data_IF_725389223901
#
_entry.id   IF_725389223901
#
_cell.length_a   1.000
_cell.length_b   1.000
_cell.length_c   1.000
_cell.angle_alpha   90.00
_cell.angle_beta   90.00
_cell.angle_gamma   90.00
#
_symmetry.space_group_name_H-M   'P 1'
#
loop_
_entity.id
_entity.type
_entity.pdbx_description
1 polymer ?
#
# COMPACT_ATOMS: atom_id res chain seq x y z
N UNK A 1 10.17 -2.90 -4.38
CA UNK A 1 9.83 -3.49 -5.84
C UNK A 1 8.26 -3.30 -5.26
N UNK A 2 7.29 -3.78 -6.52
CA UNK A 2 5.67 -3.65 -6.81
C UNK A 2 5.33 -4.96 -7.40
N UNK A 3 4.31 -5.62 -7.23
CA UNK A 3 3.23 -6.04 -7.65
C UNK A 3 2.18 -5.70 -7.80
N UNK A 4 1.77 -5.38 -8.75
CA UNK A 4 -0.17 -4.92 -9.36
C UNK A 4 -1.19 -5.45 -8.87
N UNK A 5 -1.71 -4.63 -8.79
CA UNK A 5 -3.48 -5.42 -8.21
C UNK A 5 -3.49 -6.33 -9.21
N UNK A 6 -3.64 -6.67 -10.41
CA UNK A 6 -3.36 -7.55 -11.63
C UNK A 6 -2.89 -8.48 -11.86
N UNK A 7 -1.83 -8.75 -11.16
CA UNK A 7 -0.86 -9.79 -10.31
C UNK A 7 -2.52 -10.76 -9.58
N UNK A 8 -2.98 -10.26 -9.27
CA UNK A 8 -4.46 -11.89 -8.52
C UNK A 8 -4.73 -12.84 -9.71
N UNK A 9 -4.93 -12.21 -10.91
CA UNK A 9 -5.19 -13.19 -12.53
C UNK A 9 -4.49 -13.95 -12.39
N UNK A 10 -3.32 -14.10 -12.35
CA UNK A 10 -2.13 -15.23 -11.76
C UNK A 10 -2.64 -16.03 -10.99
N UNK A 11 -3.35 -15.97 -10.04
CA UNK A 11 -3.73 -17.01 -9.08
C UNK A 11 -5.40 -17.10 -9.00
N UNK A 12 -6.31 -16.15 -9.60
CA UNK A 12 -7.40 -16.63 -9.44
C UNK A 12 -7.98 -16.23 -10.85
N UNK A 13 -9.15 -16.76 -11.18
CA UNK A 13 -9.72 -16.60 -12.68
C UNK A 13 -10.77 -15.68 -12.12
N UNK A 14 -10.34 -14.39 -12.89
CA UNK A 14 -11.62 -13.48 -12.71
C UNK A 14 -12.21 -12.75 -14.29
N UNK A 15 -13.24 -12.28 -14.33
CA UNK A 15 -13.78 -11.90 -15.78
C UNK A 15 -12.37 -11.17 -16.51
N UNK A 16 -12.45 -10.83 -17.52
CA UNK A 16 -11.48 -9.95 -18.73
C UNK A 16 -12.68 -8.91 -19.43
N UNK A 17 -13.33 -8.31 -18.66
CA UNK A 17 -14.24 -7.11 -18.99
C UNK A 17 -13.38 -5.55 -19.42
N UNK A 18 -12.30 -5.74 -18.74
CA UNK A 18 -11.65 -4.06 -18.44
C UNK A 18 -10.22 -5.09 -19.30
N UNK A 19 -9.97 -4.11 -20.41
CA UNK A 19 -8.69 -4.09 -20.98
C UNK A 19 -7.50 -4.01 -20.51
N UNK A 20 -6.13 -4.65 -20.63
CA UNK A 20 -5.17 -5.25 -20.16
C UNK A 20 -4.53 -3.11 -20.00
N UNK A 21 -3.93 -2.87 -18.78
CA UNK A 21 -3.49 -1.02 -19.05
C UNK A 21 -1.75 -1.03 -19.87
N UNK A 22 -1.86 -0.19 -20.86
CA UNK A 22 -0.82 -0.07 -22.03
C UNK A 22 0.40 0.50 -20.99
N UNK A 23 1.28 0.02 -20.89
CA UNK A 23 2.87 0.06 -20.93
C UNK A 23 3.02 -0.07 -19.32
N UNK A 24 1.98 -0.46 -18.51
CA UNK A 24 2.07 -0.77 -16.63
C UNK A 24 2.16 -2.28 -16.68
N UNK A 25 3.71 -2.51 -16.59
CA UNK A 25 4.20 -3.68 -15.91
C UNK A 25 3.04 -4.14 -14.59
N UNK A 26 3.18 -5.77 -14.66
CA UNK A 26 2.28 -6.46 -13.77
C UNK A 26 2.92 -6.17 -12.45
N UNK A 27 4.21 -6.43 -12.36
CA UNK A 27 5.58 -6.26 -11.33
C UNK A 27 6.52 -5.44 -11.71
N UNK A 28 7.54 -4.72 -10.60
CA UNK A 28 8.08 -4.44 -10.94
C UNK A 28 9.89 -4.51 -9.73
N UNK A 29 10.67 -4.94 -9.83
CA UNK A 29 11.85 -5.21 -8.92
C UNK A 29 13.14 -4.71 -9.23
N UNK A 30 13.76 -4.05 -8.15
CA UNK A 30 15.26 -3.74 -8.64
C UNK A 30 15.98 -4.97 -7.74
N UNK A 31 16.88 -5.78 -8.17
CA UNK A 31 17.62 -5.96 -7.45
C UNK A 31 18.68 -4.91 -7.26
N UNK A 32 19.37 -4.79 -5.74
CA UNK A 32 20.15 -3.62 -5.30
C UNK A 32 21.30 -4.19 -4.68
N UNK A 33 22.36 -4.17 -5.45
CA UNK A 33 23.63 -4.61 -4.82
C UNK A 33 24.60 -3.94 -3.34
N UNK A 34 23.93 -2.24 -3.96
CA UNK A 34 24.21 -1.84 -2.80
C UNK A 34 23.33 -1.01 -1.78
N UNK A 35 22.35 -1.62 -0.53
CA UNK A 35 21.82 -0.70 0.30
C UNK A 35 22.67 0.00 1.80
N UNK A 36 21.56 1.02 1.52
CA UNK A 36 22.42 2.11 2.80
C UNK A 36 20.58 2.33 3.61
N UNK A 37 21.19 1.30 5.05
CA UNK A 37 20.59 1.01 5.98
C UNK A 37 20.50 2.68 6.96
N UNK A 38 19.85 3.56 7.23
CA UNK A 38 19.84 4.43 8.39
C UNK A 38 19.09 4.31 9.34
N UNK A 39 19.97 3.84 10.37
CA UNK A 39 19.73 3.88 11.85
C UNK A 39 19.04 5.38 12.34
N UNK A 40 17.51 5.39 12.48
CA UNK A 40 17.55 7.11 12.58
C UNK A 40 17.48 6.96 14.34
N UNK A 41 17.51 5.64 14.99
CA UNK A 41 17.35 5.46 16.73
C UNK A 41 19.03 5.79 17.03
N UNK A 42 20.02 5.53 16.60
CA UNK A 42 21.56 5.16 16.69
C UNK A 42 22.54 6.44 16.16
N UNK A 43 21.72 7.37 15.13
CA UNK A 43 21.78 8.13 13.52
C UNK A 43 23.21 7.89 12.91
N UNK A 44 22.94 6.81 12.92
CA UNK A 44 24.03 6.06 11.57
C UNK A 44 23.50 5.74 10.19
N UNK A 45 24.91 5.28 9.31
CA UNK A 45 24.46 4.91 8.33
C UNK A 45 25.05 3.76 7.73
N UNK A 46 24.76 2.47 8.18
CA UNK A 46 25.43 1.18 7.44
C UNK A 46 25.09 1.29 5.50
N UNK A 47 26.21 1.11 5.45
CA UNK A 47 26.88 0.69 3.98
C UNK A 47 26.90 -1.00 3.60
N UNK A 48 25.85 -1.54 3.15
CA UNK A 48 25.88 -2.85 2.76
C UNK A 48 26.17 -2.93 1.26
N UNK A 49 27.08 -3.89 0.84
CA UNK A 49 27.39 -4.33 0.00
C UNK A 49 27.41 -6.07 -0.43
N UNK A 50 26.54 -6.43 -1.00
CA UNK A 50 26.28 -7.75 -1.72
C UNK A 50 27.22 -8.18 -2.76
N UNK A 51 28.15 -8.99 -2.86
CA UNK A 51 28.87 -9.77 -3.60
C UNK A 51 28.09 -10.98 -4.15
N UNK A 52 27.35 -10.59 -5.42
CA UNK A 52 26.75 -11.73 -6.60
C UNK A 52 28.08 -12.75 -7.12
N UNK A 53 28.10 -13.99 -6.58
CA UNK A 53 29.33 -14.38 -6.81
C UNK A 53 28.71 -15.42 -8.25
N UNK A 54 29.23 -15.23 -9.20
CA UNK A 54 29.33 -16.05 -10.51
C UNK A 54 29.93 -17.41 -10.38
N UNK A 55 30.08 -18.01 -11.14
CA UNK A 55 30.64 -19.42 -11.25
C UNK A 55 32.01 -19.58 -11.60
N UNK A 56 32.53 -19.81 -10.72
CA UNK A 56 34.38 -19.62 -10.57
C UNK A 56 34.61 -18.38 -10.29
N UNK A 57 33.70 -17.35 -10.18
CA UNK A 57 34.56 -16.13 -9.43
C UNK A 57 35.70 -15.99 -8.37
N UNK A 58 36.43 -15.35 -8.19
CA UNK A 58 37.51 -15.10 -7.53
C UNK A 58 36.57 -14.68 -5.76
N UNK A 59 36.87 -15.14 -5.10
CA UNK A 59 36.48 -14.85 -3.87
C UNK A 59 37.15 -13.76 -3.42
N UNK A 60 38.21 -13.47 -3.39
CA UNK A 60 39.14 -12.42 -3.41
C UNK A 60 38.88 -10.71 -3.56
N UNK A 61 38.87 -11.78 -5.48
CA UNK A 61 38.56 -10.00 -6.30
C UNK A 61 36.82 -9.53 -5.82
N UNK A 62 36.32 -10.51 -5.54
CA UNK A 62 34.42 -10.03 -5.26
C UNK A 62 34.74 -9.37 -4.15
N UNK A 63 34.99 -9.67 -2.77
CA UNK A 63 35.39 -9.02 -1.76
C UNK A 63 36.01 -7.47 -1.78
N UNK A 64 37.09 -7.35 -2.74
CA UNK A 64 37.73 -6.30 -2.69
C UNK A 64 37.33 -5.25 -3.61
N UNK A 65 36.48 -5.78 -4.45
CA UNK A 65 35.12 -5.28 -5.27
C UNK A 65 33.99 -4.62 -4.16
N UNK A 66 33.84 -5.45 -3.36
CA UNK A 66 32.67 -5.14 -2.30
C UNK A 66 33.21 -3.62 -1.56
N UNK A 67 35.03 -3.92 -1.16
CA UNK A 67 35.35 -3.10 -0.75
C UNK A 67 35.42 -1.37 -1.13
N UNK A 68 35.40 -1.81 -2.42
CA UNK A 68 35.98 -0.43 -3.22
C UNK A 68 34.33 0.31 -3.74
N UNK A 69 33.25 -0.51 -3.50
CA UNK A 69 32.33 0.12 -3.09
C UNK A 69 31.22 0.46 -2.43
N UNK A 70 31.81 0.26 -1.02
CA UNK A 70 31.33 1.14 0.00
C UNK A 70 32.40 2.15 0.29
N UNK A 71 33.70 1.67 -0.11
CA UNK A 71 34.43 3.17 -0.20
C UNK A 71 34.12 4.32 -1.22
N UNK A 72 33.28 3.87 -2.22
CA UNK A 72 33.08 5.39 -3.24
C UNK A 72 31.33 5.53 -2.55
N UNK A 73 30.71 4.93 -2.05
CA UNK A 73 29.24 5.08 -1.68
C UNK A 73 29.68 6.35 -0.31
N UNK A 74 30.72 5.86 0.70
CA UNK A 74 30.98 6.41 1.49
C UNK A 74 31.64 8.32 1.16
N UNK A 75 32.41 7.94 0.06
CA UNK A 75 33.03 9.09 -0.80
C UNK A 75 31.81 9.97 -0.91
N UNK A 76 30.73 9.36 -1.51
CA UNK A 76 29.42 10.25 -2.13
C UNK A 76 28.92 10.85 -0.83
N UNK A 77 28.93 10.13 0.14
CA UNK A 77 27.97 10.56 1.64
C UNK A 77 28.51 11.93 2.02
N UNK A 78 30.20 11.53 2.13
CA UNK A 78 30.91 12.72 3.06
C UNK A 78 31.04 14.15 2.02
N UNK A 79 30.15 14.13 0.68
CA UNK A 79 30.10 15.08 -0.34
C UNK A 79 29.14 16.92 0.39
N UNK A 80 29.39 17.71 0.19
CA UNK A 80 28.53 18.77 0.47
C UNK A 80 27.21 18.75 -0.62
N UNK A 81 25.97 18.22 0.09
CA UNK A 81 24.78 18.40 -1.00
C UNK A 81 24.38 19.48 -1.47
N UNK A 82 24.21 19.76 -2.82
CA UNK A 82 23.06 20.97 -3.28
C UNK A 82 21.95 20.31 -3.67
N UNK A 83 21.23 21.68 -2.70
CA UNK A 83 19.60 21.48 -3.13
C UNK A 83 19.20 22.18 -3.79
N UNK A 84 18.72 21.63 -4.90
CA UNK A 84 18.34 22.54 -6.36
C UNK A 84 16.86 22.72 -6.15
N UNK A 85 16.35 24.13 -6.00
CA UNK A 85 15.27 24.63 -5.54
C UNK A 85 14.52 24.69 -7.02
N UNK A 86 13.15 24.52 -7.28
CA UNK A 86 12.57 24.29 -8.02
C UNK A 86 11.56 25.42 -8.36
N UNK A 87 11.23 26.45 -8.97
CA UNK A 87 10.52 27.48 -8.98
C UNK A 87 9.25 27.37 -9.03
N UNK A 88 7.86 27.36 -8.43
CA UNK A 88 7.04 26.71 -8.48
C UNK A 88 6.26 27.13 -10.45
N UNK A 89 5.34 26.30 -10.33
CA UNK A 89 5.00 26.11 -11.90
C UNK A 89 3.24 26.42 -11.84
N UNK A 90 2.39 25.94 -13.12
CA UNK A 90 0.87 26.12 -13.04
C UNK A 90 0.62 25.19 -12.49
N UNK A 91 -0.74 25.13 -11.70
CA UNK A 91 -1.71 23.89 -11.30
C UNK A 91 -2.25 23.64 -12.77
N UNK A 92 -2.55 21.98 -13.01
CA UNK A 92 -3.30 21.89 -13.88
C UNK A 92 -4.29 21.46 -13.10
N UNK A 93 -5.69 20.83 -13.15
CA UNK A 93 -7.01 20.42 -13.27
C UNK A 93 -6.80 18.70 -13.31
N UNK A 94 -7.82 18.04 -12.27
CA UNK A 94 -7.59 16.56 -11.85
C UNK A 94 -8.62 16.12 -12.60
N UNK A 95 -8.26 15.21 -13.19
CA UNK A 95 -9.21 14.30 -14.00
C UNK A 95 -9.75 12.70 -13.29
N UNK A 96 -10.83 12.50 -13.48
CA UNK A 96 -11.38 11.00 -12.96
C UNK A 96 -12.07 10.41 -13.96
N UNK A 97 -11.77 9.00 -13.56
CA UNK A 97 -12.13 7.88 -14.88
C UNK A 97 -13.59 7.64 -14.64
N UNK A 98 -14.47 7.91 -13.68
CA UNK A 98 -15.55 8.39 -13.34
C UNK A 98 -16.36 9.33 -13.64
N UNK A 99 -17.39 9.85 -13.84
CA UNK A 99 -18.54 10.36 -13.41
C UNK A 99 -18.67 10.25 -12.15
N UNK A 100 -19.51 11.43 -11.61
CA UNK A 100 -19.81 11.42 -10.13
C UNK A 100 -20.98 10.43 -10.14
N UNK A 101 -22.30 10.30 -11.20
CA UNK A 101 -23.11 9.80 -11.33
C UNK A 101 -23.24 8.12 -11.61
N UNK A 102 -21.98 7.83 -12.54
CA UNK A 102 -21.53 6.50 -12.86
C UNK A 102 -21.02 5.30 -11.38
N UNK A 103 -20.36 6.70 -10.71
CA UNK A 103 -19.95 6.25 -9.51
C UNK A 103 -21.21 5.81 -7.99
N UNK A 104 -22.11 6.53 -8.41
CA UNK A 104 -23.38 6.95 -7.58
C UNK A 104 -24.06 5.23 -8.02
N UNK A 105 -24.03 5.32 -9.19
CA UNK A 105 -24.58 3.75 -9.75
C UNK A 105 -23.72 2.60 -9.68
N UNK A 106 -22.31 3.14 -9.02
CA UNK A 106 -21.99 1.59 -9.09
C UNK A 106 -22.00 0.94 -8.14
N UNK A 107 -22.09 2.28 -6.82
CA UNK A 107 -22.21 2.21 -5.35
C UNK A 107 -23.83 1.18 -5.02
N UNK A 108 -24.90 1.90 -5.97
CA UNK A 108 -25.91 1.21 -6.02
C UNK A 108 -26.34 -0.44 -6.18
N UNK A 109 -25.75 -0.64 -7.48
CA UNK A 109 -25.53 -1.94 -8.18
C UNK A 109 -24.57 -2.70 -6.80
N UNK A 110 -23.74 -2.50 -6.62
CA UNK A 110 -22.96 -2.96 -5.44
C UNK A 110 -23.61 -3.26 -3.64
N UNK A 111 -24.41 -2.36 -3.73
CA UNK A 111 -25.66 -2.53 -2.91
C UNK A 111 -26.98 -3.72 -2.79
N UNK A 112 -26.83 -4.29 -4.26
CA UNK A 112 -27.97 -5.05 -4.79
C UNK A 112 -27.24 -6.01 -4.76
N UNK A 113 -25.70 -6.94 -4.76
CA UNK A 113 -25.05 -7.76 -5.06
C UNK A 113 -25.42 -8.01 -3.27
N UNK A 114 -25.10 -7.25 -2.28
CA UNK A 114 -24.64 -6.97 -0.76
C UNK A 114 -26.49 -7.83 -0.31
N UNK A 115 -27.46 -7.48 -0.73
CA UNK A 115 -28.24 -7.04 -0.52
C UNK A 115 -29.25 -8.64 -0.73
N UNK A 116 -28.62 -9.50 -1.92
CA UNK A 116 -29.07 -11.27 -2.45
C UNK A 116 -27.82 -11.66 -1.43
N UNK A 117 -27.45 -11.45 -1.18
CA UNK A 117 -26.25 -12.07 -0.12
C UNK A 117 -24.59 -12.55 -1.08
N UNK A 118 -24.54 -12.18 -2.07
CA UNK A 118 -23.18 -12.30 -2.85
C UNK A 118 -21.78 -11.93 -2.17
N UNK A 119 -22.14 -10.65 -1.72
CA UNK A 119 -21.10 -10.50 -0.94
C UNK A 119 -21.63 -9.11 0.40
N UNK A 120 -20.84 -9.36 1.85
CA UNK A 120 -20.59 -8.33 2.75
C UNK A 120 -20.28 -7.26 2.67
N UNK A 121 -19.36 -7.01 1.46
CA UNK A 121 -18.54 -5.69 1.48
C UNK A 121 -18.19 -5.97 -0.14
N UNK A 122 -17.92 -4.71 -0.79
CA UNK A 122 -16.80 -4.40 -2.04
C UNK A 122 -16.30 -3.37 -2.17
N UNK A 123 -15.07 -2.86 -2.12
CA UNK A 123 -14.74 -1.94 -2.19
C UNK A 123 -14.40 -1.33 -3.78
N UNK A 124 -15.13 -0.13 -4.04
CA UNK A 124 -14.73 0.32 -5.32
C UNK A 124 -13.79 1.76 -5.41
N UNK A 125 -13.13 1.55 -6.51
CA UNK A 125 -12.26 2.71 -6.92
C UNK A 125 -12.71 3.48 -8.37
N UNK A 126 -12.03 4.68 -8.02
CA UNK A 126 -12.22 5.46 -8.74
C UNK A 126 -10.40 6.08 -9.18
N UNK A 127 -10.10 6.34 -10.66
CA UNK A 127 -8.80 6.63 -10.99
C UNK A 127 -8.60 8.03 -10.91
N UNK A 128 -7.22 8.66 -10.29
CA UNK A 128 -7.54 10.30 -10.63
C UNK A 128 -6.12 10.31 -11.70
N UNK A 129 -6.49 11.49 -12.42
CA UNK A 129 -4.57 11.60 -13.67
C UNK A 129 -4.99 13.53 -13.64
N UNK A 130 -3.62 13.95 -13.74
CA UNK A 130 -3.11 15.76 -13.73
C UNK A 130 -1.88 15.44 -14.44
N UNK A 131 -1.79 16.32 -15.10
CA UNK A 131 -0.23 16.87 -15.60
C UNK A 131 0.51 17.53 -14.46
N UNK A 132 1.81 16.98 -14.12
CA UNK A 132 2.67 17.79 -12.66
C UNK A 132 4.37 18.44 -13.53
N UNK A 133 4.49 19.51 -13.19
CA UNK A 133 5.13 20.35 -13.44
C UNK A 133 6.43 20.01 -12.82
N UNK A 134 6.47 19.44 -11.67
CA UNK A 134 7.39 19.61 -10.32
C UNK A 134 8.29 18.03 -10.25
N UNK A 135 9.39 18.00 -10.14
CA UNK A 135 10.12 16.42 -9.99
C UNK A 135 9.17 15.40 -9.01
N UNK A 136 8.57 14.34 -9.39
CA UNK A 136 8.61 13.28 -8.37
C UNK A 136 9.21 13.22 -7.27
N UNK A 137 10.54 13.24 -7.07
CA UNK A 137 10.89 13.21 -5.85
C UNK A 137 10.59 14.45 -4.84
N UNK A 138 10.43 15.86 -5.69
CA UNK A 138 9.24 17.23 -4.53
C UNK A 138 8.32 16.43 -3.80
N UNK A 139 7.59 15.84 -4.70
CA UNK A 139 6.51 15.53 -4.54
C UNK A 139 5.91 14.23 -3.68
N UNK A 140 7.53 13.33 -3.42
CA UNK A 140 7.42 12.90 -2.40
C UNK A 140 7.56 13.02 -1.32
N UNK A 141 8.22 14.62 -1.05
CA UNK A 141 9.63 15.07 -0.13
C UNK A 141 7.85 15.69 0.49
N UNK A 142 7.04 16.73 0.01
CA UNK A 142 6.00 17.06 0.45
C UNK A 142 5.07 15.92 0.87
N UNK A 143 4.47 14.83 0.43
CA UNK A 143 3.86 13.79 0.93
C UNK A 143 4.20 13.65 2.37
N UNK A 144 5.65 13.42 2.13
CA UNK A 144 6.11 12.73 3.68
C UNK A 144 6.14 13.83 4.54
N UNK A 145 5.93 15.18 4.22
CA UNK A 145 5.71 15.85 5.43
C UNK A 145 4.13 16.56 5.63
N UNK A 146 3.20 16.22 4.78
CA UNK A 146 1.69 16.19 5.13
C UNK A 146 1.04 14.94 5.48
N UNK A 147 1.80 14.19 5.13
CA UNK A 147 0.55 12.43 5.80
C UNK A 147 2.19 11.31 5.99
N UNK A 148 2.86 11.40 7.25
CA UNK A 148 3.60 10.62 7.39
C UNK A 148 2.70 9.39 7.32
N UNK A 149 3.04 8.16 7.40
CA UNK A 149 2.91 6.57 7.55
C UNK A 149 3.81 5.69 8.19
N UNK A 150 3.41 4.58 8.32
CA UNK A 150 4.30 3.68 8.68
C UNK A 150 5.17 3.10 7.05
N UNK A 151 4.91 3.13 5.82
CA UNK A 151 5.70 2.69 4.80
C UNK A 151 5.35 3.98 4.10
N UNK A 152 6.83 4.54 3.80
CA UNK A 152 7.02 5.84 2.91
C UNK A 152 7.94 5.41 2.00
N UNK A 153 7.62 5.06 0.38
CA UNK A 153 8.35 5.01 -0.74
C UNK A 153 8.40 6.07 -1.57
N UNK A 154 9.80 5.85 -2.10
CA UNK A 154 9.95 6.55 -3.82
C UNK A 154 10.76 5.09 -4.35
N UNK A 155 10.19 4.93 -5.57
CA UNK A 155 10.67 3.90 -6.29
C UNK A 155 10.62 4.44 -7.96
N UNK A 156 11.90 4.46 -8.46
CA UNK A 156 12.46 4.83 -9.88
C UNK A 156 12.70 3.96 -10.39
N UNK A 157 11.60 3.59 -11.75
CA UNK A 157 11.83 2.53 -12.35
C UNK A 157 11.82 3.22 -14.22
N UNK A 158 13.39 4.03 -14.17
CA UNK A 158 13.55 4.60 -15.44
C UNK A 158 12.52 6.01 -15.34
N UNK A 159 11.45 5.87 -16.41
CA UNK A 159 10.36 6.82 -16.89
C UNK A 159 9.16 6.74 -16.18
N UNK A 160 8.86 5.60 -15.40
CA UNK A 160 7.95 5.39 -14.33
C UNK A 160 8.51 5.49 -12.64
N UNK A 161 7.70 6.08 -11.95
CA UNK A 161 8.57 6.78 -10.78
C UNK A 161 7.18 6.82 -9.93
N UNK A 162 7.40 5.70 -8.67
CA UNK A 162 6.61 5.79 -7.62
C UNK A 162 6.29 6.26 -6.31
N UNK A 163 5.47 7.34 -5.76
CA UNK A 163 5.53 7.74 -5.04
C UNK A 163 4.16 7.27 -3.85
N UNK A 164 4.65 7.43 -2.38
CA UNK A 164 3.40 6.75 -2.02
C UNK A 164 3.66 6.97 0.06
N UNK A 165 2.56 6.98 0.48
CA UNK A 165 2.39 7.09 2.25
C UNK A 165 1.98 5.88 2.60
N UNK A 166 1.30 4.78 2.52
CA UNK A 166 0.59 3.72 3.11
C UNK A 166 0.64 3.35 4.33
N UNK A 167 -0.60 3.70 5.11
CA UNK A 167 -0.56 3.56 6.24
C UNK A 167 -0.60 2.12 6.06
N UNK A 168 -1.52 0.88 5.46
CA UNK A 168 -1.54 -0.15 6.14
C UNK A 168 -0.77 -1.09 5.59
N UNK A 169 0.03 -2.09 6.03
CA UNK A 169 0.46 -3.27 5.65
C UNK A 169 0.15 -4.71 5.58
N UNK A 170 -0.06 -4.81 3.70
CA UNK A 170 -0.38 -6.17 3.23
C UNK A 170 0.16 -7.65 4.12
N UNK A 171 1.43 -7.89 4.05
CA UNK A 171 1.75 -9.30 4.78
C UNK A 171 3.28 -9.07 5.11
N UNK A 172 3.98 -9.78 6.24
CA UNK A 172 4.61 -9.54 6.46
C UNK A 172 5.47 -11.07 7.11
N UNK A 173 6.74 -11.43 6.73
CA UNK A 173 7.26 -12.92 6.72
C UNK A 173 8.50 -12.31 7.41
N UNK A 174 8.87 -12.82 8.80
CA UNK A 174 10.57 -12.57 9.69
C UNK A 174 10.72 -13.50 9.96
N UNK A 175 11.77 -14.17 9.53
CA UNK A 175 12.18 -15.46 10.56
C UNK A 175 11.13 -16.84 10.28
N UNK A 176 10.43 -16.87 9.27
CA UNK A 176 9.46 -17.53 9.12
C UNK A 176 7.96 -17.34 9.91
N UNK A 177 8.01 -16.52 10.53
CA UNK A 177 6.75 -15.79 11.07
C UNK A 177 6.18 -14.86 10.24
N UNK A 178 5.04 -15.42 9.87
CA UNK A 178 3.92 -14.41 8.84
C UNK A 178 2.68 -14.01 9.47
N UNK A 179 2.75 -12.93 9.16
CA UNK A 179 1.83 -11.62 9.35
C UNK A 179 1.27 -10.80 8.98
N UNK A 180 -0.11 -11.02 9.23
CA UNK A 180 -1.39 -9.94 8.99
C UNK A 180 -1.95 -9.09 10.21
N UNK A 181 -2.12 -7.32 9.06
CA UNK A 181 -2.61 -6.39 10.72
C UNK A 181 -3.95 -5.63 10.48
N UNK A 182 -4.93 -6.35 10.19
CA UNK A 182 -6.24 -5.90 9.84
C UNK A 182 -6.41 -4.38 11.03
N UNK A 183 -7.22 -3.52 10.02
CA UNK A 183 -7.36 -2.46 10.17
C UNK A 183 -8.83 -1.65 9.88
N UNK A 184 -9.64 -1.72 10.85
CA UNK A 184 -10.93 -1.25 10.99
C UNK A 184 -11.30 -0.20 11.83
N UNK A 185 -12.17 0.49 11.95
CA UNK A 185 -12.75 1.65 12.70
C UNK A 185 -11.66 2.89 12.50
N UNK A 186 -12.65 4.19 12.31
CA UNK A 186 -11.95 5.55 12.18
C UNK A 186 -12.49 6.44 13.48
N UNK A 187 -12.00 6.79 13.91
CA UNK A 187 -12.32 8.55 14.63
C UNK A 187 -11.05 9.41 14.92
N UNK A 188 -11.11 10.34 14.49
CA UNK A 188 -10.48 11.66 14.61
C UNK A 188 -9.52 11.71 15.52
N UNK A 189 -8.65 12.15 15.96
CA UNK A 189 -7.58 12.46 16.97
C UNK A 189 -8.36 13.90 18.09
N UNK A 190 -8.54 13.72 18.93
CA UNK A 190 -8.82 14.35 19.95
C UNK A 190 -8.19 15.89 20.19
N UNK A 191 -8.93 17.09 20.71
CA UNK A 191 -8.41 17.89 21.19
C UNK A 191 -7.40 18.25 21.73
N UNK A 192 -7.84 17.59 22.83
CA UNK A 192 -6.80 17.00 24.41
C UNK A 192 -6.46 15.61 24.57
N UNK A 193 -6.03 15.42 25.53
CA UNK A 193 -5.88 14.04 25.87
C UNK A 193 -7.35 13.39 26.13
N UNK A 194 -7.79 13.67 27.16
CA UNK A 194 -8.80 13.28 27.63
C UNK A 194 -10.27 13.28 26.62
N UNK A 195 -10.04 14.12 25.64
CA UNK A 195 -11.25 13.77 24.38
C UNK A 195 -10.60 12.65 23.85
N UNK A 196 -9.14 12.44 23.30
CA UNK A 196 -8.51 11.15 22.50
C UNK A 196 -8.73 10.03 23.56
N UNK A 197 -8.86 9.99 24.82
CA UNK A 197 -9.45 8.40 25.32
C UNK A 197 -11.35 8.28 25.24
N UNK A 198 -11.67 9.65 25.16
CA UNK A 198 -12.95 9.05 25.25
C UNK A 198 -13.77 8.54 23.81
N UNK A 199 -12.82 8.93 22.87
CA UNK A 199 -12.75 8.84 21.20
C UNK A 199 -12.41 7.14 21.26
N UNK A 200 -11.42 7.44 21.87
CA UNK A 200 -10.61 5.65 21.79
C UNK A 200 -11.88 4.33 22.65
N UNK A 201 -12.26 4.99 23.82
CA UNK A 201 -13.49 4.66 24.20
C UNK A 201 -14.77 3.89 23.77
N UNK A 202 -15.55 4.97 22.99
CA UNK A 202 -15.99 5.32 21.78
C UNK A 202 -15.93 4.73 20.98
N UNK A 203 -14.89 4.04 20.29
CA UNK A 203 -14.90 3.36 18.79
C UNK A 203 -15.02 2.17 19.78
N UNK A 204 -14.14 1.46 20.63
CA UNK A 204 -14.22 0.39 21.08
C UNK A 204 -15.15 -0.15 21.63
N UNK A 205 -16.01 0.46 21.70
CA UNK A 205 -17.60 0.09 21.98
C UNK A 205 -18.92 0.40 21.13
N UNK A 206 -18.29 1.18 20.03
CA UNK A 206 -19.36 0.93 18.88
C UNK A 206 -19.58 -0.81 18.52
N UNK A 207 -20.58 -1.09 18.35
CA UNK A 207 -20.66 -2.72 18.04
C UNK A 207 -20.63 -2.73 16.13
N UNK A 208 -21.03 -1.71 15.81
CA UNK A 208 -20.72 -1.91 13.87
C UNK A 208 -19.51 -2.22 13.38
N UNK A 209 -18.38 -1.00 14.39
CA UNK A 209 -17.10 -1.04 13.75
C UNK A 209 -16.56 -2.50 14.12
N UNK A 210 -16.99 -2.79 15.52
CA UNK A 210 -15.99 -4.08 15.90
C UNK A 210 -16.42 -5.57 14.74
N UNK A 211 -17.66 -5.14 14.59
CA UNK A 211 -18.19 -6.50 13.62
C UNK A 211 -17.35 -6.90 12.64
N UNK A 212 -17.26 -5.58 11.76
CA UNK A 212 -16.54 -5.13 10.96
C UNK A 212 -15.39 -5.77 11.19
N UNK A 213 -14.53 -4.97 11.92
CA UNK A 213 -13.20 -6.02 12.43
C UNK A 213 -12.72 -7.21 12.82
N UNK A 214 -13.84 -7.76 13.63
CA UNK A 214 -14.13 -9.22 13.49
C UNK A 214 -13.34 -9.77 12.39
N UNK A 215 -14.96 -9.21 11.19
CA UNK A 215 -14.92 -9.91 9.95
C UNK A 215 -13.74 -10.00 9.34
N UNK A 216 -12.66 -9.04 9.30
CA UNK A 216 -11.39 -8.71 8.46
C UNK A 216 -10.18 -9.53 9.58
N UNK A 217 -10.67 -9.41 10.64
CA UNK A 217 -9.76 -10.66 11.52
C UNK A 217 -9.86 -11.86 11.33
N UNK A 218 -10.82 -12.64 11.07
CA UNK A 218 -11.63 -14.04 10.13
C UNK A 218 -11.17 -13.98 9.07
N UNK A 219 -11.13 -12.95 8.39
CA UNK A 219 -10.77 -12.88 6.66
C UNK A 219 -8.69 -13.30 6.94
N UNK A 220 -8.14 -12.37 7.58
CA UNK A 220 -6.86 -12.50 7.72
C UNK A 220 -6.48 -13.84 8.38
N UNK A 221 -7.11 -14.77 9.58
CA UNK A 221 -6.87 -15.88 9.89
C UNK A 221 -6.97 -17.25 8.96
N UNK A 222 -7.76 -16.87 7.83
CA UNK A 222 -8.23 -17.38 6.76
C UNK A 222 -6.83 -17.41 5.67
N UNK A 223 -6.19 -16.47 5.15
CA UNK A 223 -5.21 -16.04 4.65
C UNK A 223 -3.97 -16.85 5.11
N UNK A 224 -3.53 -16.01 6.33
CA UNK A 224 -2.34 -16.84 7.24
C UNK A 224 -2.65 -18.63 7.47
N UNK A 225 -3.76 -18.84 7.69
CA UNK A 225 -4.28 -20.65 8.00
C UNK A 225 -3.76 -21.07 6.64
N UNK A 226 -3.95 -20.65 5.65
CA UNK A 226 -3.35 -21.43 4.44
C UNK A 226 -1.95 -21.48 4.25
N UNK A 227 -1.26 -20.90 4.37
CA UNK A 227 0.14 -21.33 4.76
C UNK A 227 0.90 -21.39 5.58
N UNK A 228 0.49 -21.16 7.15
CA UNK A 228 1.06 -21.65 8.58
C UNK A 228 0.83 -23.23 8.72
N UNK A 229 1.67 -23.49 9.35
CA UNK A 229 1.39 -25.00 9.80
C UNK A 229 0.71 -25.01 11.26
N UNK A 230 0.28 -26.43 10.69
CA UNK A 230 -1.07 -26.07 12.25
C UNK A 230 -1.17 -25.66 13.68
N UNK A 231 -1.96 -25.27 14.06
CA UNK A 231 -2.06 -25.15 15.65
C UNK A 231 -0.88 -23.81 15.78
N UNK A 232 -0.93 -22.90 14.70
CA UNK A 232 0.06 -21.92 15.13
C UNK A 232 -0.68 -20.72 14.73
N UNK A 233 -1.86 -20.63 14.12
CA UNK A 233 -2.63 -19.53 13.53
C UNK A 233 -2.92 -19.11 14.70
N UNK A 234 -2.79 -17.65 15.05
CA UNK A 234 -2.96 -16.80 16.65
C UNK A 234 -3.35 -15.18 16.23
N UNK A 235 -4.25 -14.77 17.43
CA UNK A 235 -4.60 -13.64 17.47
C UNK A 235 -3.75 -12.60 18.29
N UNK A 236 -2.35 -12.27 18.10
CA UNK A 236 -1.31 -12.06 19.09
C UNK A 236 -1.87 -10.75 19.61
N UNK A 237 -2.44 -9.46 18.74
CA UNK A 237 -2.89 -8.61 19.39
C UNK A 237 -4.68 -8.45 18.88
N UNK A 238 -5.44 -8.15 19.71
CA UNK A 238 -6.86 -7.86 19.27
C UNK A 238 -7.75 -6.91 19.72
N UNK A 239 -8.13 -5.81 18.78
CA UNK A 239 -8.79 -5.10 19.28
C UNK A 239 -8.11 -3.45 19.78
N UNK A 240 -6.75 -3.48 19.68
CA UNK A 240 -5.91 -2.37 20.37
C UNK A 240 -6.42 -1.16 19.43
N UNK A 241 -6.16 -0.12 19.83
CA UNK A 241 -5.94 1.04 19.24
C UNK A 241 -4.78 1.49 19.42
N UNK A 242 -4.20 2.09 17.59
CA UNK A 242 -3.59 2.30 17.04
C UNK A 242 -4.05 4.25 16.81
N UNK A 243 -2.93 5.27 17.23
CA UNK A 243 -3.24 6.25 16.81
C UNK A 243 -2.16 7.04 16.44
N UNK A 244 -2.35 7.76 15.05
CA UNK A 244 -1.76 7.88 13.99
C UNK A 244 -2.16 9.91 14.05
N UNK A 245 -1.24 10.56 12.98
CA UNK A 245 -1.12 12.48 13.24
C UNK A 245 -2.42 12.25 13.77
N UNK A 246 -3.80 11.68 12.36
CA UNK A 246 -4.65 12.55 12.95
C UNK A 246 -6.02 11.49 12.95
N UNK A 247 -6.11 10.45 13.23
CA UNK A 247 -7.16 9.73 13.43
C UNK A 247 -6.21 8.35 14.24
N UNK A 248 -7.52 7.84 15.03
CA UNK A 248 -7.11 6.24 15.26
C UNK A 248 -7.91 5.66 14.67
N UNK A 249 -7.34 3.88 14.79
CA UNK A 249 -8.10 2.85 14.38
C UNK A 249 -7.97 1.97 15.36
N UNK A 250 -9.28 0.95 15.42
CA UNK A 250 -9.22 -0.79 16.04
C UNK A 250 -7.81 -1.30 15.11
N UNK A 251 -7.15 -1.86 15.60
CA UNK A 251 -6.10 -3.07 14.70
C UNK A 251 -6.32 -4.34 15.74
N UNK A 252 -5.85 -5.15 15.05
CA UNK A 252 -5.50 -7.07 15.40
C UNK A 252 -4.49 -7.14 14.53
N UNK A 253 -3.76 -8.24 15.44
CA UNK A 253 -2.58 -8.97 14.60
C UNK A 253 -2.88 -10.29 14.62
N UNK A 254 -2.73 -10.96 13.55
CA UNK A 254 -2.98 -12.08 13.33
C UNK A 254 -1.78 -12.99 12.12
N UNK A 255 -0.86 -13.68 13.71
CA UNK A 255 0.34 -14.35 13.27
C UNK A 255 0.31 -16.06 13.22
N UNK A 256 1.08 -16.44 12.15
CA UNK A 256 1.39 -18.05 12.20
C UNK A 256 2.69 -18.26 11.84
N UNK A 257 3.09 -19.80 11.94
CA UNK A 257 4.60 -20.37 11.81
C UNK A 257 4.11 -20.43 9.62
N UNK A 258 5.05 -20.16 9.15
CA UNK A 258 5.08 -20.35 7.55
C UNK A 258 5.25 -22.32 7.59
N UNK A 259 4.58 -23.08 6.61
CA UNK A 259 4.99 -24.39 6.60
C UNK A 259 6.24 -24.86 5.96
N UNK A 260 7.47 -24.89 6.57
CA UNK A 260 8.48 -25.34 6.21
C UNK A 260 8.86 -25.98 4.29
N UNK A 261 7.92 -26.13 4.01
CA UNK A 261 7.59 -26.40 2.47
C UNK A 261 7.64 -25.14 1.30
N UNK A 262 6.99 -23.99 2.42
CA UNK A 262 6.46 -22.46 1.69
C UNK A 262 7.58 -21.49 1.93
N UNK A 263 7.78 -20.74 1.12
CA UNK A 263 8.18 -19.18 0.91
C UNK A 263 7.30 -18.07 0.84
N UNK A 264 8.09 -17.25 1.46
CA UNK A 264 7.33 -15.44 1.65
C UNK A 264 6.70 -15.36 0.15
N UNK A 265 7.08 -15.59 -0.79
CA UNK A 265 5.85 -15.29 -1.64
C UNK A 265 4.74 -16.08 -1.71
N UNK A 266 4.85 -17.24 -0.94
CA UNK A 266 3.67 -18.65 -1.23
C UNK A 266 2.65 -17.90 0.07
N UNK A 267 3.16 -17.04 1.43
CA UNK A 267 2.67 -15.96 1.93
C UNK A 267 2.08 -14.66 1.31
N UNK A 268 2.61 -14.17 0.34
CA UNK A 268 2.03 -13.16 -0.35
C UNK A 268 1.09 -13.43 -1.30
N UNK A 269 1.02 -14.64 -1.84
CA UNK A 269 -0.14 -14.59 -2.63
C UNK A 269 -1.37 -15.33 -1.84
N UNK A 270 -1.20 -16.31 -0.53
CA UNK A 270 -2.17 -16.26 0.27
C UNK A 270 -2.91 -14.98 1.04
N UNK A 271 -2.04 -13.70 0.92
CA UNK A 271 -2.65 -12.61 1.49
C UNK A 271 -3.24 -11.82 0.42
N UNK A 272 -2.89 -12.03 -1.05
CA UNK A 272 -3.07 -10.86 -1.82
C UNK A 272 -4.40 -10.98 -2.42
N UNK A 273 -5.11 -9.65 -3.32
CA UNK A 273 -4.75 -8.70 -2.60
C UNK A 273 -5.59 -8.73 -1.03
N UNK A 274 -5.42 -7.56 -0.42
CA UNK A 274 -6.02 -7.18 0.81
C UNK A 274 -7.67 -7.43 0.97
N UNK A 275 -8.23 -7.91 1.90
CA UNK A 275 -9.45 -7.73 2.23
C UNK A 275 -9.92 -6.04 2.39
N UNK A 276 -9.45 -5.32 2.75
CA UNK A 276 -9.44 -3.94 2.78
C UNK A 276 -9.84 -2.92 1.93
N UNK A 277 -9.46 -3.54 0.55
CA UNK A 277 -8.92 -2.81 -0.71
C UNK A 277 -10.14 -3.90 -1.40
N UNK A 278 -10.47 -4.85 -1.30
CA UNK A 278 -11.11 -5.60 -2.40
C UNK A 278 -12.40 -6.10 -1.57
N UNK A 279 -12.87 -6.92 -0.81
CA UNK A 279 -14.29 -7.14 -0.36
C UNK A 279 -14.29 -8.55 0.08
N UNK A 280 -15.67 -8.56 1.02
CA UNK A 280 -15.48 -10.20 1.01
C UNK A 280 -16.90 -10.71 1.50
N UNK A 281 -17.11 -12.11 0.41
CA UNK A 281 -15.53 -12.81 0.15
C UNK A 281 -14.98 -12.21 -1.13
N UNK A 282 -13.26 -12.70 -0.86
CA UNK A 282 -12.61 -11.94 -1.64
C UNK A 282 -12.66 -12.53 -3.23
N UNK A 283 -12.73 -13.50 -3.70
CA UNK A 283 -12.38 -13.93 -5.20
C UNK A 283 -14.39 -12.97 -5.63
N UNK A 284 -15.66 -12.87 -5.01
CA UNK A 284 -16.54 -12.35 -5.69
C UNK A 284 -16.86 -10.81 -5.41
N UNK A 285 -15.53 -10.33 -4.45
CA UNK A 285 -15.83 -8.82 -4.51
C UNK A 285 -15.00 -8.55 -5.83
N UNK A 286 -13.82 -9.34 -6.36
CA UNK A 286 -12.95 -8.92 -7.31
C UNK A 286 -13.85 -9.33 -8.74
N UNK A 287 -14.76 -9.96 -8.71
CA UNK A 287 -15.56 -10.24 -10.00
C UNK A 287 -16.64 -8.93 -9.82
N UNK A 288 -17.09 -8.34 -9.36
CA UNK A 288 -18.01 -7.72 -8.80
C UNK A 288 -17.35 -6.10 -9.46
N UNK A 289 -15.88 -6.02 -8.85
CA UNK A 289 -14.80 -4.67 -9.13
C UNK A 289 -14.52 -4.92 -10.79
N UNK A 290 -14.20 -5.92 -11.11
CA UNK A 290 -14.00 -5.92 -12.59
C UNK A 290 -15.23 -5.52 -13.60
N UNK A 291 -16.17 -5.79 -12.75
CA UNK A 291 -17.52 -5.66 -13.53
C UNK A 291 -17.72 -4.35 -13.38
N UNK A 292 -17.70 -3.39 -12.38
CA UNK A 292 -18.00 -1.92 -11.88
C UNK A 292 -17.21 -1.29 -12.01
N UNK A 293 -15.79 -1.52 -12.28
CA UNK A 293 -15.07 -0.37 -11.97
C UNK A 293 -14.56 -0.48 -13.98
N UNK A 294 -14.17 0.85 -14.63
CA UNK A 294 -14.08 1.41 -15.80
C UNK A 294 -13.00 1.17 -16.35
N UNK A 295 -11.55 0.72 -15.89
CA UNK A 295 -10.63 0.22 -16.32
C UNK A 295 -10.09 -0.93 -15.15
N UNK A 296 -8.75 -1.39 -15.11
CA UNK A 296 -7.87 -2.38 -14.14
C UNK A 296 -7.13 -1.16 -13.25
N UNK A 297 -7.09 -1.76 -12.25
CA UNK A 297 -6.23 -0.90 -11.80
C UNK A 297 -4.94 -0.46 -10.99
N UNK A 298 -4.08 -1.71 -11.94
CA UNK A 298 -2.68 -1.42 -11.88
C UNK A 298 -1.95 -1.70 -10.85
N UNK A 299 -1.34 -0.78 -10.48
CA UNK A 299 -0.51 -0.29 -9.13
C UNK A 299 -1.58 -0.12 -7.74
N UNK A 300 -2.86 0.68 -7.94
CA UNK A 300 -3.45 0.86 -7.28
C UNK A 300 -3.94 -0.63 -6.43
N UNK A 301 -4.07 -1.21 -4.59
CA UNK A 301 -4.50 -2.63 -4.03
C UNK A 301 -3.59 -3.36 -4.64
N UNK A 302 -2.22 -3.10 -5.08
CA UNK A 302 -1.14 -3.95 -5.18
C UNK A 302 -0.29 -4.09 -3.89
N UNK A 303 0.77 -4.92 -4.13
CA UNK A 303 1.65 -5.23 -2.95
C UNK A 303 3.03 -4.40 -3.46
N UNK A 304 3.76 -3.48 -2.84
CA UNK A 304 5.21 -2.67 -2.23
C UNK A 304 5.92 -2.68 -1.53
N UNK A 305 6.91 -3.44 -1.15
CA UNK A 305 8.00 -3.96 -0.65
C UNK A 305 9.10 -4.37 -0.58
N UNK A 306 10.01 -5.16 -0.12
CA UNK A 306 10.90 -6.26 -0.35
C UNK A 306 10.53 -7.39 0.11
N UNK A 307 11.84 -8.35 -0.64
CA UNK A 307 11.58 -9.96 0.00
C UNK A 307 13.69 -9.87 -0.65
N UNK A 308 14.02 -9.76 0.95
CA UNK A 308 15.36 -10.15 0.88
C UNK A 308 16.22 -11.45 0.50
N UNK A 309 17.60 -11.40 0.93
CA UNK A 309 18.20 -12.58 0.46
C UNK A 309 18.18 -13.61 1.50
N UNK A 310 17.92 -13.52 2.56
CA UNK A 310 17.28 -14.28 3.96
C UNK A 310 15.69 -14.70 3.83
N UNK A 311 14.98 -14.49 2.64
CA UNK A 311 13.53 -15.09 2.88
C UNK A 311 12.05 -14.55 3.70
N UNK A 312 13.08 -13.41 3.60
CA UNK A 312 12.04 -12.35 4.84
C UNK A 312 11.41 -11.43 3.61
N UNK A 313 9.90 -11.04 3.68
CA UNK A 313 9.24 -10.28 2.65
C UNK A 313 8.54 -8.74 3.87
N UNK A 314 8.76 -7.72 3.78
CA UNK A 314 7.54 -6.90 4.68
C UNK A 314 7.05 -6.18 3.18
N UNK A 315 5.62 -5.94 3.12
CA UNK A 315 4.52 -5.58 2.02
C UNK A 315 3.73 -4.61 2.25
N UNK A 316 3.38 -3.48 2.02
CA UNK A 316 2.19 -2.73 2.64
C UNK A 316 1.20 -2.76 1.15
N UNK A 317 0.32 -2.34 1.32
CA UNK A 317 -0.78 -2.28 0.21
C UNK A 317 -0.57 -0.91 -0.56
N UNK A 318 -0.63 -1.08 -1.62
CA UNK A 318 -0.27 0.09 -2.69
C UNK A 318 -1.41 1.52 -2.33
N UNK A 319 -2.00 1.98 -1.80
CA UNK A 319 -3.32 2.97 -1.48
C UNK A 319 -2.24 4.04 -0.57
N UNK A 320 -2.79 5.82 -0.66
CA UNK A 320 -2.43 6.72 -1.08
C UNK A 320 -0.89 6.96 -1.64
N UNK A 321 -1.17 6.24 -2.74
CA UNK A 321 0.07 6.19 -3.98
C UNK A 321 0.08 6.45 -5.16
N UNK A 322 0.81 6.88 -5.65
CA UNK A 322 0.44 7.86 -6.69
C UNK A 322 1.60 7.19 -7.95
N UNK A 323 1.55 6.89 -9.17
CA UNK A 323 2.22 6.62 -10.24
C UNK A 323 3.05 8.16 -10.99
N UNK A 324 3.96 8.34 -10.84
CA UNK A 324 4.09 9.49 -12.11
C UNK A 324 4.73 8.76 -13.50
N UNK A 325 4.36 9.17 -14.61
CA UNK A 325 4.83 8.72 -15.83
C UNK A 325 4.99 9.40 -16.64
N UNK A 326 5.58 10.05 -17.83
CA UNK A 326 5.65 10.76 -18.66
C UNK A 326 5.06 12.47 -18.44
N UNK A 327 5.14 12.84 -17.14
CA UNK A 327 4.94 14.02 -16.90
C UNK A 327 3.26 13.90 -16.03
N UNK A 328 2.63 13.19 -16.34
CA UNK A 328 1.51 12.53 -15.47
C UNK A 328 1.37 12.24 -14.63
N UNK A 329 0.96 12.60 -13.64
CA UNK A 329 0.53 11.21 -12.02
C UNK A 329 -0.66 10.89 -12.06
N UNK A 330 -0.75 9.69 -12.09
CA UNK A 330 -2.10 8.72 -11.95
C UNK A 330 -1.80 8.63 -10.52
N UNK A 331 -3.19 8.15 -9.94
CA UNK A 331 -3.91 7.85 -8.18
C UNK A 331 -5.20 7.48 -8.14
N UNK A 332 -5.38 6.57 -7.19
CA UNK A 332 -6.87 6.23 -7.21
C UNK A 332 -6.66 6.05 -5.57
N UNK A 333 -8.32 6.18 -5.54
CA UNK A 333 -8.91 6.00 -3.95
C UNK A 333 -10.35 5.23 -3.90
N UNK A 334 -10.40 4.69 -3.05
CA UNK A 334 -11.38 3.86 -3.05
C UNK A 334 -12.68 3.78 -1.89
N UNK A 335 -13.55 3.57 -1.96
CA UNK A 335 -14.67 3.30 -0.62
C UNK A 335 -15.02 1.90 -0.16
N UNK A 336 -15.18 1.61 0.84
CA UNK A 336 -15.73 0.48 1.17
C UNK A 336 -17.72 0.39 1.13
N UNK A 337 -17.93 -0.33 0.26
CA UNK A 337 -19.63 -0.33 -0.16
C UNK A 337 -19.83 -1.36 0.94
N UNK A 338 -21.02 -0.95 1.39
CA UNK A 338 -21.91 -2.10 2.46
C UNK A 338 -23.25 -1.69 2.37
N UNK A 339 -24.49 -2.45 3.29
CA UNK A 339 -25.72 -2.24 2.35
C UNK A 339 -26.42 -1.14 2.95
N UNK A 340 -25.69 -0.32 4.06
CA UNK A 340 -26.37 1.08 4.79
C UNK A 340 -25.15 2.49 3.90
N UNK A 341 -24.60 2.05 3.15
CA UNK A 341 -23.86 2.86 2.24
C UNK A 341 -24.62 3.89 1.27
N UNK A 342 -24.22 5.22 1.54
CA UNK A 342 -25.07 6.47 0.77
C UNK A 342 -24.23 6.51 -0.49
N UNK A 343 -24.41 6.71 -2.04
CA UNK A 343 -23.47 6.74 -2.79
C UNK A 343 -23.13 7.68 -2.98
N UNK A 344 -23.23 9.20 -2.42
CA UNK A 344 -22.91 10.37 -2.69
C UNK A 344 -21.80 10.58 -1.45
N UNK A 345 -21.97 10.17 -0.55
CA UNK A 345 -20.89 9.64 0.70
C UNK A 345 -19.98 9.02 0.16
N UNK A 346 -20.00 8.14 -0.37
CA UNK A 346 -18.94 7.27 -0.90
C UNK A 346 -17.95 7.69 -1.87
N UNK A 347 -18.94 8.75 -2.82
CA UNK A 347 -18.55 8.69 -3.44
C UNK A 347 -16.78 10.36 -2.89
N UNK A 348 -17.98 11.15 -2.38
CA UNK A 348 -17.25 11.93 -2.11
C UNK A 348 -15.92 11.87 -0.78
N UNK A 349 -15.92 10.40 -1.03
CA UNK A 349 -15.00 9.91 0.37
C UNK A 349 -13.61 9.50 -0.37
N UNK A 350 -13.86 8.47 -1.39
CA UNK A 350 -12.76 8.68 -2.53
C UNK A 350 -12.09 9.92 -3.36
N UNK A 351 -12.38 11.08 -3.47
CA UNK A 351 -12.30 12.33 -3.32
C UNK A 351 -11.69 13.00 -1.98
N UNK A 352 -12.12 12.78 -0.94
CA UNK A 352 -11.52 12.86 0.01
C UNK A 352 -10.09 12.38 0.39
N UNK A 353 -10.13 10.80 0.23
CA UNK A 353 -9.32 10.20 0.22
C UNK A 353 -7.69 10.47 -0.68
N UNK A 354 -7.96 10.99 -1.64
CA UNK A 354 -7.40 11.91 -3.06
C UNK A 354 -6.43 12.52 -2.35
N UNK A 355 -7.10 13.78 -1.75
CA UNK A 355 -6.59 14.71 -0.93
C UNK A 355 -5.53 15.60 -0.47
N UNK A 356 -4.73 14.46 0.21
CA UNK A 356 -3.42 14.03 0.48
C UNK A 356 -2.47 14.12 -0.98
N UNK A 357 -2.97 13.46 -1.61
CA UNK A 357 -1.89 12.89 -3.33
C UNK A 357 -1.65 14.83 -3.73
N UNK A 358 -2.79 15.29 -3.92
CA UNK A 358 -3.30 16.34 -4.72
C UNK A 358 -2.95 17.53 -3.83
N UNK A 359 -2.54 17.21 -2.67
CA UNK A 359 -1.93 18.57 -1.94
C UNK A 359 -0.35 18.07 -2.07
N UNK A 360 -0.15 17.64 -1.60
CA UNK A 360 1.14 16.63 -1.86
C UNK A 360 2.20 17.34 -3.48
N UNK A 361 1.46 17.11 -4.76
CA UNK A 361 1.12 17.99 -5.96
C UNK A 361 1.74 19.30 -5.40
N UNK A 362 0.53 20.09 -5.09
CA UNK A 362 0.25 21.16 -5.15
C UNK A 362 1.46 22.07 -4.51
N UNK A 363 1.82 21.18 -3.30
CA UNK A 363 2.78 21.97 -2.38
C UNK A 363 4.48 21.79 -3.62
N UNK A 364 4.98 20.21 -3.76
CA UNK A 364 5.78 20.67 -5.26
C UNK A 364 5.89 21.52 -6.00
N UNK A 365 4.53 22.01 -6.60
CA UNK A 365 4.45 22.83 -7.80
C UNK A 365 4.25 24.17 -6.92
N UNK A 366 4.52 24.66 -5.76
CA UNK A 366 4.42 25.57 -5.23
C UNK A 366 6.03 26.19 -4.82
N UNK A 367 7.20 25.28 -4.98
CA UNK A 367 8.41 24.74 -4.38
C UNK A 367 8.50 24.73 -3.01
N UNK A 368 9.87 23.99 -3.12
CA UNK A 368 10.07 22.66 -1.64
C UNK A 368 11.44 23.22 -2.02
#
# INVERSE_FOLDING_TARGET
GFFGYDCIRLLEKLPEKNAPLENAPLAAFGLYDTVLAFDHLRHQILIITNAFLEDGASLRESYDAALARIAETRAMLERPLQIDRHPGSAHADVSANFERNDFCEAVNKAKEYIRAGDIFQVVLSQKFSRPVAAPAFDIYRALRRINPSPYLFFLRFGRQQIIGSSPEFLVRVEDSDVSVRPIAGTRPRGATAEEDERLAADLLQDEKERAEHVMLVDLGRNDVGRVSAYGTVQVSEQMKIERYSHVMHIVSEVKGQLRPELDAIDALKACFPAGTVSGAPKVRAMEIIEELEPERRGLYSGALGYLDFSGNLDTCIAIRTMEVRDGIAYFQAGAGIVADSVPEREYMETVHKSNALRTAIAIAEGGI
#
